data_IF_972619492616
#
_entry.id   IF_972619492616
#
_cell.length_a   1.000
_cell.length_b   1.000
_cell.length_c   1.000
_cell.angle_alpha   90.00
_cell.angle_beta   90.00
_cell.angle_gamma   90.00
#
_symmetry.space_group_name_H-M   'P 1'
#
loop_
_entity.id
_entity.type
_entity.pdbx_description
1 polymer ?
#
# COMPACT_ATOMS: atom_id res chain seq x y z
N UNK A 1 22.58 -4.79 0.53
CA UNK A 1 22.13 -6.23 0.01
C UNK A 1 20.86 -5.94 -0.39
N UNK A 2 20.15 -6.23 -0.98
CA UNK A 2 18.71 -5.95 -1.39
C UNK A 2 17.40 -6.14 -0.70
N UNK A 3 16.46 -5.43 -0.05
CA UNK A 3 15.25 -5.67 0.86
C UNK A 3 14.16 -5.54 0.33
N UNK A 4 13.29 -5.91 0.43
CA UNK A 4 11.43 -5.78 -0.42
C UNK A 4 10.85 -6.00 1.13
N UNK A 5 10.50 -4.87 1.90
CA UNK A 5 9.54 -4.70 2.71
C UNK A 5 8.10 -4.25 2.36
N UNK A 6 7.42 -5.07 2.88
CA UNK A 6 6.11 -5.00 2.55
C UNK A 6 5.19 -4.41 4.05
N UNK A 7 4.31 -3.96 3.54
CA UNK A 7 3.68 -2.88 4.60
C UNK A 7 1.97 -3.31 4.31
N UNK A 8 0.87 -4.54 4.90
CA UNK A 8 -0.01 -4.89 4.26
C UNK A 8 -1.34 -3.23 4.76
N UNK A 9 -2.30 -3.58 4.17
CA UNK A 9 -3.40 -2.52 4.09
C UNK A 9 -4.03 -3.50 5.40
N UNK A 10 -5.37 -2.60 5.95
CA UNK A 10 -6.13 -2.96 6.71
C UNK A 10 -7.00 -4.25 6.72
N UNK A 11 -7.47 -4.81 8.10
CA UNK A 11 -8.36 -5.80 8.10
C UNK A 11 -7.91 -6.64 8.52
N UNK A 12 -7.79 -7.57 9.46
CA UNK A 12 -7.39 -9.05 9.88
C UNK A 12 -6.69 -9.37 8.40
N UNK A 13 -5.66 -10.15 9.05
CA UNK A 13 -4.33 -11.11 8.48
C UNK A 13 -4.31 -12.69 8.68
N UNK A 14 -4.13 -13.31 7.73
CA UNK A 14 -3.68 -14.43 8.21
C UNK A 14 -2.57 -14.64 9.43
N UNK A 15 -2.04 -15.17 9.95
CA UNK A 15 -0.77 -15.52 10.83
C UNK A 15 0.29 -15.10 9.56
N UNK A 16 0.85 -14.41 10.28
CA UNK A 16 2.21 -13.61 9.67
C UNK A 16 2.89 -14.40 8.65
N UNK A 17 3.54 -15.25 8.76
CA UNK A 17 4.12 -16.19 8.24
C UNK A 17 3.37 -17.36 6.92
N UNK A 18 2.37 -17.28 7.03
CA UNK A 18 1.12 -17.86 6.19
C UNK A 18 0.88 -16.39 4.71
N UNK A 19 0.73 -15.59 6.03
CA UNK A 19 0.24 -13.81 4.83
C UNK A 19 1.17 -13.87 3.80
N UNK A 20 2.75 -14.40 5.47
CA UNK A 20 4.47 -12.89 3.90
C UNK A 20 4.24 -14.48 2.91
N UNK A 21 3.89 -15.61 3.05
CA UNK A 21 3.98 -16.77 1.88
C UNK A 21 3.14 -16.14 0.90
N UNK A 22 2.17 -16.57 0.85
CA UNK A 22 1.26 -15.80 0.09
C UNK A 22 1.38 -14.45 -0.78
N UNK A 23 1.96 -13.58 0.37
CA UNK A 23 2.29 -12.09 -1.03
C UNK A 23 3.46 -12.99 -1.40
N UNK A 24 4.43 -13.06 -1.30
CA UNK A 24 5.79 -13.64 -2.02
C UNK A 24 5.14 -14.68 -3.00
N UNK A 25 4.48 -15.20 -3.02
CA UNK A 25 3.85 -16.76 -4.14
C UNK A 25 3.35 -15.41 -5.44
N UNK A 26 2.74 -14.59 -5.00
CA UNK A 26 2.49 -13.53 -5.62
C UNK A 26 2.94 -12.22 -6.10
N UNK A 27 3.63 -12.06 -5.88
CA UNK A 27 4.73 -11.20 -5.92
C UNK A 27 5.81 -12.11 -6.75
N UNK A 28 6.47 -13.09 -7.46
CA UNK A 28 7.21 -14.12 -7.27
C UNK A 28 6.64 -14.58 -9.05
N UNK A 29 5.35 -14.72 -8.56
CA UNK A 29 4.18 -15.28 -9.85
C UNK A 29 4.55 -13.57 -10.65
N UNK A 30 4.31 -12.71 -10.57
CA UNK A 30 3.85 -11.70 -10.91
C UNK A 30 5.41 -11.15 -11.79
N UNK A 31 6.74 -11.11 -11.36
CA UNK A 31 7.90 -10.95 -11.61
C UNK A 31 8.34 -11.88 -12.28
N UNK A 32 8.26 -13.46 -12.50
CA UNK A 32 8.20 -14.41 -13.18
C UNK A 32 8.03 -14.06 -14.75
N UNK A 33 6.30 -13.48 -14.80
CA UNK A 33 6.20 -12.79 -16.13
C UNK A 33 7.43 -12.00 -16.79
N UNK A 34 7.95 -10.95 -15.97
CA UNK A 34 8.29 -10.22 -16.58
C UNK A 34 9.85 -10.08 -16.99
N UNK A 35 10.62 -11.14 -15.63
CA UNK A 35 11.81 -12.09 -15.98
C UNK A 35 12.39 -12.92 -14.74
N UNK A 36 12.02 -13.81 -15.51
CA UNK A 36 12.40 -14.92 -14.62
C UNK A 36 13.79 -15.34 -13.82
N UNK A 37 14.68 -14.63 -14.27
CA UNK A 37 15.90 -14.66 -13.52
C UNK A 37 15.95 -13.96 -12.02
N UNK A 38 15.60 -12.75 -12.51
CA UNK A 38 15.16 -11.82 -10.72
C UNK A 38 14.44 -12.41 -10.12
N UNK A 39 13.05 -13.00 -10.52
CA UNK A 39 12.37 -14.09 -9.59
C UNK A 39 13.06 -15.45 -8.88
N UNK A 40 13.90 -15.64 -9.39
CA UNK A 40 15.14 -16.63 -8.66
C UNK A 40 15.82 -15.86 -7.78
N UNK A 41 16.44 -15.20 -7.96
CA UNK A 41 17.17 -14.31 -7.40
C UNK A 41 16.52 -13.82 -6.18
N UNK A 42 15.02 -13.21 -6.49
CA UNK A 42 14.47 -12.90 -4.94
C UNK A 42 14.06 -13.80 -3.90
N UNK A 43 13.43 -15.23 -5.07
CA UNK A 43 13.44 -16.34 -3.76
C UNK A 43 14.26 -16.83 -3.33
N UNK A 44 15.42 -16.97 -3.72
CA UNK A 44 16.61 -17.46 -2.88
C UNK A 44 17.37 -16.68 -2.05
N UNK A 45 17.11 -15.23 -2.21
CA UNK A 45 17.94 -13.99 -1.48
C UNK A 45 17.40 -14.14 -0.02
N UNK A 46 16.22 -14.62 0.25
CA UNK A 46 15.50 -13.87 1.47
C UNK A 46 15.28 -12.87 1.84
N UNK A 47 14.93 -11.81 0.68
CA UNK A 47 14.61 -10.93 0.79
C UNK A 47 13.89 -9.86 1.19
N UNK A 48 12.88 -10.84 1.45
CA UNK A 48 11.27 -10.10 1.36
C UNK A 48 10.40 -10.33 2.98
N UNK A 49 9.94 -9.29 3.10
CA UNK A 49 9.69 -8.80 4.67
C UNK A 49 8.61 -8.59 4.64
N UNK A 50 7.64 -8.86 5.92
CA UNK A 50 6.54 -8.43 6.05
C UNK A 50 6.08 -7.54 7.76
N UNK A 51 6.12 -6.69 7.43
CA UNK A 51 5.34 -5.66 8.85
C UNK A 51 4.13 -6.36 8.72
N UNK A 52 4.12 -7.09 9.79
CA UNK A 52 2.58 -7.68 10.42
C UNK A 52 1.82 -7.06 11.55
N UNK A 53 1.39 -5.77 11.46
CA UNK A 53 1.12 -4.92 12.23
C UNK A 53 -0.37 -4.89 12.70
N UNK A 54 -1.37 -5.58 11.53
CA UNK A 54 -2.38 -6.43 11.66
C UNK A 54 -2.74 -7.27 12.99
N UNK A 55 -1.69 -7.73 13.50
CA UNK A 55 -2.06 -8.48 14.40
C UNK A 55 -2.04 -7.80 15.79
N UNK A 56 -1.21 -6.64 15.67
CA UNK A 56 -1.33 -5.82 17.06
C UNK A 56 -2.38 -4.41 17.08
N UNK A 57 -3.34 -4.48 15.49
CA UNK A 57 -4.83 -3.41 15.63
C UNK A 57 -5.56 -4.11 15.69
N UNK A 58 -5.81 -5.40 15.29
CA UNK A 58 -7.09 -6.42 14.98
C UNK A 58 -6.92 -7.78 16.04
N UNK A 59 -8.09 -7.56 17.14
CA UNK A 59 -8.21 -9.07 18.19
C UNK A 59 -8.33 -10.20 17.08
N UNK A 60 -8.15 -10.27 15.86
CA UNK A 60 -8.60 -11.10 15.00
C UNK A 60 -7.85 -11.41 14.18
N UNK A 61 -7.75 -13.00 14.22
CA UNK A 61 -7.06 -13.25 12.38
C UNK A 61 -7.64 -13.99 11.25
N UNK A 62 -7.55 -13.85 10.09
CA UNK A 62 -8.38 -14.44 9.31
C UNK A 62 -7.89 -15.90 8.61
N UNK A 63 -8.79 -16.83 9.00
CA UNK A 63 -8.13 -18.21 8.58
C UNK A 63 -7.59 -18.20 6.80
N UNK A 64 -6.39 -18.41 7.04
CA UNK A 64 -5.92 -18.69 6.04
C UNK A 64 -6.06 -19.55 5.11
N UNK A 65 -6.85 -20.44 5.15
CA UNK A 65 -8.25 -21.60 4.34
C UNK A 65 -9.06 -20.78 3.75
N UNK A 66 -9.16 -19.69 4.16
CA UNK A 66 -10.31 -18.54 3.30
C UNK A 66 -9.50 -17.76 1.73
N UNK A 67 -8.11 -17.72 2.25
CA UNK A 67 -7.54 -17.44 1.36
C UNK A 67 -6.68 -17.99 0.23
N UNK A 68 -6.11 -19.10 0.93
CA UNK A 68 -5.35 -20.28 -0.53
C UNK A 68 -6.24 -20.72 -1.34
N UNK A 69 -7.56 -20.51 -1.64
CA UNK A 69 -8.29 -21.30 -3.09
C UNK A 69 -8.29 -19.98 -3.39
N UNK A 70 -8.43 -18.80 -3.62
CA UNK A 70 -8.71 -17.22 -4.00
C UNK A 70 -7.23 -16.70 -4.43
N UNK A 71 -6.18 -17.32 -4.00
CA UNK A 71 -5.02 -17.00 -4.33
C UNK A 71 -4.70 -18.20 -5.55
N UNK A 72 -4.70 -19.01 -5.18
CA UNK A 72 -4.08 -20.27 -6.22
C UNK A 72 -5.08 -19.99 -7.35
N UNK A 73 -6.57 -19.54 -7.08
CA UNK A 73 -7.25 -19.38 -8.38
C UNK A 73 -6.73 -18.24 -9.77
N UNK A 74 -6.16 -16.89 -9.03
CA UNK A 74 -5.74 -16.02 -9.27
C UNK A 74 -4.38 -16.08 -9.83
N UNK A 75 -3.62 -17.11 -9.55
CA UNK A 75 -2.60 -17.47 -10.05
C UNK A 75 -2.36 -18.49 -11.57
N UNK A 76 -3.69 -19.28 -11.75
CA UNK A 76 -3.86 -20.07 -12.46
C UNK A 76 -4.66 -19.98 -13.52
N UNK A 77 -4.94 -18.26 -13.65
CA UNK A 77 -5.97 -17.38 -14.87
C UNK A 77 -4.78 -16.99 -15.44
N UNK A 78 -5.15 -17.54 -16.88
CA UNK A 78 -4.01 -17.17 -17.79
C UNK A 78 -4.79 -15.67 -18.93
N UNK A 79 -5.67 -15.79 -18.60
CA UNK A 79 -6.76 -14.84 -19.12
C UNK A 79 -7.70 -14.33 -17.90
N UNK A 80 -7.94 -13.19 -17.51
CA UNK A 80 -9.45 -12.31 -16.80
C UNK A 80 -10.50 -11.51 -18.10
N UNK A 81 -11.62 -12.25 -17.69
CA UNK A 81 -12.47 -11.87 -18.34
C UNK A 81 -12.81 -10.70 -18.37
N UNK A 82 -13.49 -10.19 -19.56
CA UNK A 82 -13.69 -8.59 -19.65
C UNK A 82 -14.93 -8.02 -18.44
N UNK A 83 -15.74 -9.25 -18.44
CA UNK A 83 -16.87 -8.76 -17.44
C UNK A 83 -16.35 -8.41 -15.84
N UNK A 84 -15.04 -8.22 -15.62
CA UNK A 84 -14.52 -7.90 -14.82
C UNK A 84 -14.47 -5.81 -14.97
N UNK A 85 -13.83 -5.85 -16.10
CA UNK A 85 -13.86 -4.45 -15.91
C UNK A 85 -15.26 -3.78 -16.26
N UNK A 86 -15.97 -4.54 -16.36
CA UNK A 86 -17.60 -3.62 -16.80
C UNK A 86 -18.30 -3.77 -15.09
N UNK A 87 -18.05 -4.64 -14.31
CA UNK A 87 -19.02 -4.66 -13.05
C UNK A 87 -18.33 -3.39 -12.26
N UNK A 88 -16.82 -3.21 -12.11
CA UNK A 88 -16.76 -1.40 -12.22
C UNK A 88 -17.17 -0.16 -12.39
N UNK A 89 -18.29 -0.45 -13.23
CA UNK A 89 -18.92 0.82 -14.11
C UNK A 89 -19.92 0.80 -13.71
N UNK A 90 -20.22 0.69 -12.38
CA UNK A 90 -21.88 0.54 -11.73
C UNK A 90 -21.68 2.31 -10.81
N UNK A 91 -23.39 2.82 -11.21
CA UNK A 91 -23.53 3.65 -10.39
C UNK A 91 -23.18 4.11 -8.91
N UNK A 92 -22.93 2.90 -8.25
CA UNK A 92 -22.91 2.62 -6.82
C UNK A 92 -21.15 3.29 -6.57
N UNK A 93 -20.31 2.61 -7.70
CA UNK A 93 -18.92 3.41 -7.38
C UNK A 93 -18.85 5.19 -7.22
N UNK A 94 -19.48 5.60 -7.89
CA UNK A 94 -19.58 7.11 -8.77
C UNK A 94 -20.14 7.88 -6.76
N UNK A 95 -20.78 7.04 -5.88
CA UNK A 95 -21.42 7.68 -5.27
C UNK A 95 -20.26 7.38 -3.88
N UNK A 96 -19.72 6.24 -3.45
CA UNK A 96 -18.78 5.66 -2.55
C UNK A 96 -17.59 6.88 -3.09
N UNK A 97 -17.57 7.06 -4.58
CA UNK A 97 -16.27 8.22 -4.74
C UNK A 97 -16.35 9.82 -3.91
N UNK A 98 -18.09 10.35 -4.25
CA UNK A 98 -18.21 11.55 -3.46
C UNK A 98 -18.06 11.41 -1.99
N UNK A 99 -18.74 10.56 -1.55
CA UNK A 99 -18.84 10.34 -0.20
C UNK A 99 -17.38 10.70 0.65
N UNK A 100 -16.03 9.56 -0.41
CA UNK A 100 -14.74 9.65 0.30
C UNK A 100 -14.00 11.39 0.06
N UNK A 101 -14.63 11.80 -1.20
CA UNK A 101 -13.80 13.10 -1.82
C UNK A 101 -14.32 14.19 -0.55
N UNK A 102 -15.78 13.65 -0.09
CA UNK A 102 -16.38 14.92 1.04
C UNK A 102 -16.88 14.47 2.46
N UNK A 103 -15.66 13.49 2.87
CA UNK A 103 -15.64 12.88 3.99
C UNK A 103 -15.42 13.61 5.15
N UNK A 104 -14.63 14.71 4.93
CA UNK A 104 -14.38 16.10 6.39
C UNK A 104 -15.03 16.84 6.15
N UNK A 105 -15.92 17.09 4.94
CA UNK A 105 -17.38 18.52 4.75
C UNK A 105 -18.42 18.06 5.34
N UNK A 106 -18.85 16.66 5.13
CA UNK A 106 -19.93 15.75 6.11
C UNK A 106 -19.93 14.53 6.60
N UNK A 107 -19.07 14.84 7.79
CA UNK A 107 -19.11 13.65 8.81
C UNK A 107 -20.29 12.99 9.42
N UNK A 108 -21.35 13.71 8.84
CA UNK A 108 -23.11 13.57 9.50
C UNK A 108 -23.51 12.35 8.51
N UNK A 109 -22.77 12.08 7.36
CA UNK A 109 -23.09 11.17 6.59
C UNK A 109 -22.33 10.02 6.44
N UNK A 110 -21.53 9.70 7.77
CA UNK A 110 -20.95 8.35 7.61
C UNK A 110 -21.88 7.45 8.15
N UNK A 111 -22.69 7.47 8.97
CA UNK A 111 -23.58 6.71 9.59
C UNK A 111 -24.71 6.52 8.99
N UNK A 112 -24.95 6.98 7.72
CA UNK A 112 -25.94 7.03 6.81
C UNK A 112 -25.28 5.95 5.15
N UNK A 113 -23.90 5.97 4.96
CA UNK A 113 -23.23 4.64 4.85
C UNK A 113 -23.91 3.25 5.15
N UNK A 114 -24.80 3.02 3.66
CA UNK A 114 -25.25 1.65 3.78
C UNK A 114 -24.27 0.30 4.05
N UNK A 115 -23.02 0.66 3.87
CA UNK A 115 -21.99 -0.40 3.37
C UNK A 115 -21.07 -0.42 4.64
N UNK A 116 -21.35 -1.59 5.29
CA UNK A 116 -20.40 -1.40 6.64
C UNK A 116 -19.12 -1.20 6.73
N UNK A 117 -18.46 -2.48 5.04
CA UNK A 117 -16.97 -2.27 5.33
C UNK A 117 -16.52 -1.12 5.07
N UNK A 118 -17.01 0.16 4.06
CA UNK A 118 -16.74 1.46 3.98
C UNK A 118 -16.88 1.98 5.50
N UNK A 119 -17.87 1.44 6.27
CA UNK A 119 -18.13 2.33 8.02
C UNK A 119 -16.50 1.94 8.81
N UNK A 120 -16.51 0.63 8.43
CA UNK A 120 -15.47 0.02 9.37
C UNK A 120 -14.05 0.26 9.10
N UNK A 121 -14.05 0.94 7.59
CA UNK A 121 -12.84 1.40 6.63
C UNK A 121 -12.48 2.40 7.69
N UNK A 122 -13.23 3.67 7.21
CA UNK A 122 -13.39 4.83 8.14
C UNK A 122 -12.81 4.91 9.35
N UNK A 123 -13.56 3.67 10.47
CA UNK A 123 -13.36 3.98 12.04
C UNK A 123 -11.97 3.64 11.86
N UNK A 124 -11.43 2.34 11.50
CA UNK A 124 -10.04 1.92 11.24
C UNK A 124 -8.58 2.93 11.31
N UNK A 125 -9.29 3.98 10.31
CA UNK A 125 -8.26 4.54 9.62
C UNK A 125 -8.13 5.71 11.09
N UNK A 126 -9.46 6.23 11.44
CA UNK A 126 -9.34 7.68 12.78
C UNK A 126 -8.82 6.63 13.50
N UNK A 127 -9.25 5.39 14.23
CA UNK A 127 -8.36 4.83 15.24
C UNK A 127 -7.04 4.94 15.41
N UNK A 128 -6.18 4.67 14.24
CA UNK A 128 -4.79 5.03 13.99
C UNK A 128 -4.59 6.74 13.85
N UNK A 129 -5.03 7.51 13.23
CA UNK A 129 -5.06 8.92 12.70
C UNK A 129 -5.15 9.51 14.66
N UNK A 130 -6.05 8.83 15.69
CA UNK A 130 -6.51 9.46 16.61
C UNK A 130 -5.34 9.02 17.46
N UNK A 131 -4.41 7.88 17.12
CA UNK A 131 -3.23 7.12 18.21
C UNK A 131 -4.03 6.81 18.99
N UNK A 132 -5.45 6.31 19.56
CA UNK A 132 -5.72 6.13 20.92
C UNK A 132 -4.87 5.26 21.37
N UNK A 133 -4.30 5.05 22.50
CA UNK A 133 -3.71 3.72 23.80
C UNK A 133 -2.65 3.60 22.60
N UNK A 134 -1.28 4.56 22.36
CA UNK A 134 -0.77 4.67 21.72
C UNK A 134 -0.52 3.39 20.15
N UNK A 135 -1.69 2.97 19.70
CA UNK A 135 -1.74 2.27 18.79
C UNK A 135 -0.86 2.14 17.38
N UNK A 136 -1.16 3.43 17.24
CA UNK A 136 -0.05 4.07 15.86
C UNK A 136 1.31 4.64 15.74
N UNK A 137 2.06 4.53 17.00
CA UNK A 137 3.33 4.51 17.24
C UNK A 137 3.56 3.22 17.59
N UNK A 138 2.55 2.56 18.26
CA UNK A 138 3.47 0.68 18.11
C UNK A 138 3.52 0.26 16.65
N UNK A 139 2.64 0.45 16.24
CA UNK A 139 2.97 0.18 14.21
C UNK A 139 3.22 0.48 13.46
N UNK A 140 3.74 2.29 14.16
CA UNK A 140 4.91 2.40 13.41
C UNK A 140 6.19 2.28 13.82
N UNK A 141 6.45 1.73 14.94
CA UNK A 141 7.70 1.59 15.98
C UNK A 141 8.09 -0.17 15.24
N UNK A 142 7.02 -0.71 14.73
CA UNK A 142 6.98 -2.32 13.76
C UNK A 142 7.44 -2.06 12.19
N UNK A 143 7.28 -0.93 11.72
CA UNK A 143 7.61 -0.87 10.63
C UNK A 143 9.50 -0.04 11.09
N UNK A 144 9.20 0.48 11.70
CA UNK A 144 11.06 1.38 11.48
C UNK A 144 12.00 0.34 11.97
N UNK A 145 11.63 -0.85 13.28
CA UNK A 145 12.51 -1.98 12.89
C UNK A 145 13.13 -2.45 11.84
N UNK A 146 12.13 -2.85 11.20
CA UNK A 146 13.59 -3.35 9.22
C UNK A 146 13.96 -1.75 8.66
N UNK A 147 13.53 -0.82 8.92
CA UNK A 147 13.92 0.11 8.20
C UNK A 147 15.28 0.80 8.87
N UNK A 148 15.10 0.94 10.22
CA UNK A 148 16.69 0.97 10.59
C UNK A 148 17.55 0.35 10.49
N UNK A 149 17.38 -1.24 10.77
CA UNK A 149 18.18 -2.24 10.87
C UNK A 149 18.92 -2.13 8.80
N UNK A 150 18.07 -2.06 7.31
CA UNK A 150 18.47 -1.79 6.55
C UNK A 150 19.40 -0.49 6.13
N UNK A 151 18.82 0.69 6.48
CA UNK A 151 19.71 1.71 7.01
C UNK A 151 21.21 1.84 7.56
N UNK A 152 21.19 1.02 8.73
CA UNK A 152 22.54 0.81 9.62
C UNK A 152 23.49 0.03 8.95
N UNK A 153 23.03 -0.78 7.54
CA UNK A 153 23.59 -1.77 6.85
C UNK A 153 23.96 -1.49 5.39
N UNK A 154 23.30 0.16 4.99
CA UNK A 154 23.54 0.36 3.85
C UNK A 154 22.37 -0.60 2.62
N UNK A 155 21.68 -1.21 3.28
CA UNK A 155 20.93 -2.19 2.37
C UNK A 155 19.87 -1.21 1.44
N UNK A 156 20.33 -1.74 -0.11
CA UNK A 156 18.85 -1.48 -0.99
C UNK A 156 17.51 -1.51 -0.84
N UNK A 157 16.62 -0.89 -0.07
CA UNK A 157 15.41 -0.79 0.39
C UNK A 157 13.98 -0.28 -0.62
N UNK A 158 13.21 -1.54 -1.13
CA UNK A 158 12.07 -1.39 -1.77
C UNK A 158 10.85 -1.57 -0.92
N UNK A 159 10.35 -0.46 -0.16
CA UNK A 159 9.27 -0.58 0.76
C UNK A 159 8.12 -0.34 -0.13
N UNK A 160 7.19 -1.29 0.50
CA UNK A 160 5.96 -1.20 -0.29
C UNK A 160 4.69 -1.17 0.43
N UNK A 161 4.00 -0.31 0.57
CA UNK A 161 3.04 0.18 1.08
C UNK A 161 1.81 0.16 0.48
N UNK A 162 0.70 -1.56 0.24
CA UNK A 162 -0.57 -1.36 0.45
C UNK A 162 -1.89 -0.57 1.25
N UNK A 163 -2.55 0.22 0.98
CA UNK A 163 -3.97 0.88 1.41
C UNK A 163 -3.61 1.93 2.69
N UNK A 164 -4.03 1.41 3.79
CA UNK A 164 -3.20 1.94 4.80
C UNK A 164 -2.09 1.65 4.90
N UNK A 165 -1.50 0.69 4.42
CA UNK A 165 -0.32 0.60 4.97
C UNK A 165 0.56 1.36 4.29
N UNK A 166 0.45 2.59 2.91
CA UNK A 166 1.04 3.55 2.84
C UNK A 166 1.19 4.84 3.56
N UNK A 167 0.21 4.66 4.36
CA UNK A 167 0.33 6.09 5.33
C UNK A 167 0.92 5.18 6.57
N UNK A 168 0.93 4.37 7.10
CA UNK A 168 1.66 3.74 8.46
C UNK A 168 3.46 4.12 7.38
N UNK A 169 3.92 3.70 6.24
CA UNK A 169 4.56 3.80 5.80
C UNK A 169 5.85 5.52 5.58
N UNK A 170 4.58 6.23 4.74
CA UNK A 170 4.39 7.29 4.75
C UNK A 170 5.22 8.35 6.40
N UNK A 171 3.97 8.05 6.96
CA UNK A 171 4.34 8.44 8.27
C UNK A 171 6.22 7.73 9.30
N UNK A 172 5.99 6.78 9.20
CA UNK A 172 7.45 6.08 9.51
C UNK A 172 8.48 6.29 9.27
N UNK A 173 8.87 7.02 7.43
CA UNK A 173 9.66 7.54 6.99
C UNK A 173 10.12 9.09 7.46
N UNK A 174 8.63 9.65 7.99
CA UNK A 174 8.38 11.01 8.37
C UNK A 174 9.66 11.10 9.75
N UNK A 175 8.67 10.37 10.94
CA UNK A 175 9.04 9.65 11.93
C UNK A 175 11.22 9.61 12.33
N UNK A 176 11.07 8.95 10.95
CA UNK A 176 12.62 8.48 11.00
C UNK A 176 13.69 9.62 10.65
N UNK A 177 13.19 10.08 9.37
CA UNK A 177 13.85 11.55 9.32
C UNK A 177 13.91 12.49 10.14
N UNK A 178 12.45 12.88 10.61
CA UNK A 178 12.83 13.82 11.27
C UNK A 178 13.10 13.91 12.82
N UNK A 179 12.50 12.57 13.52
CA UNK A 179 12.95 12.47 14.75
C UNK A 179 14.60 11.56 15.08
N UNK A 180 14.78 10.38 14.05
CA UNK A 180 15.36 9.66 14.53
C UNK A 180 17.06 10.05 13.17
N UNK A 181 16.74 11.03 12.75
CA UNK A 181 18.01 11.43 11.76
C UNK A 181 18.40 10.15 10.50
N UNK A 182 17.23 9.94 10.32
CA UNK A 182 18.11 8.70 9.16
C UNK A 182 17.54 9.19 7.82
N UNK A 183 18.55 10.10 7.15
CA UNK A 183 18.79 10.83 5.83
C UNK A 183 18.07 9.76 4.55
N UNK A 184 18.95 8.78 5.07
CA UNK A 184 18.76 7.54 3.48
C UNK A 184 17.94 6.27 3.84
N UNK A 185 16.93 6.01 3.67
CA UNK A 185 16.23 4.79 3.91
C UNK A 185 16.19 3.72 2.93
N UNK A 186 14.98 4.51 1.69
CA UNK A 186 14.30 4.01 0.98
C UNK A 186 15.10 4.66 -0.63
N UNK A 187 15.66 3.23 -0.92
CA UNK A 187 15.57 3.56 -2.27
C UNK A 187 14.44 3.69 -3.59
N UNK A 188 13.46 3.19 -3.11
CA UNK A 188 11.59 3.14 -3.61
C UNK A 188 10.72 2.70 -3.21
N UNK A 189 10.22 4.23 -2.96
CA UNK A 189 8.91 3.59 -2.43
C UNK A 189 7.89 2.86 -3.22
N UNK A 190 7.08 2.35 -3.03
CA UNK A 190 6.23 1.77 -4.41
C UNK A 190 4.88 1.71 -2.92
N UNK A 191 3.56 2.61 -3.75
CA UNK A 191 2.29 2.65 -2.93
C UNK A 191 1.30 1.86 -4.28
N UNK A 192 0.80 1.03 -3.34
CA UNK A 192 -0.48 0.00 -4.13
C UNK A 192 -1.68 0.53 -3.57
N UNK A 193 -2.56 0.89 -4.20
CA UNK A 193 -4.05 1.32 -3.73
C UNK A 193 -4.08 2.31 -2.75
N UNK A 194 -3.33 3.45 -2.96
CA UNK A 194 -2.99 4.24 -1.46
C UNK A 194 -3.89 5.06 -1.41
N UNK A 195 -4.40 5.61 -0.51
CA UNK A 195 -5.14 6.84 -0.25
C UNK A 195 -5.33 7.65 -0.07
N UNK A 196 -3.56 8.19 0.14
CA UNK A 196 -2.59 9.50 0.20
C UNK A 196 -2.95 10.16 -0.49
N UNK A 197 -3.88 10.54 -1.56
CA UNK A 197 -4.48 11.70 -2.39
C UNK A 197 -5.69 12.06 -2.03
N UNK A 198 -6.51 11.46 -0.98
CA UNK A 198 -7.55 11.68 -0.28
C UNK A 198 -7.04 13.13 0.48
N UNK A 199 -7.70 14.03 0.42
CA UNK A 199 -7.38 15.05 1.80
C UNK A 199 -8.12 14.63 2.98
N UNK A 200 -8.56 14.02 3.20
CA UNK A 200 -9.29 13.46 4.79
C UNK A 200 -7.48 12.62 5.53
N UNK A 201 -7.35 12.41 4.42
CA UNK A 201 -5.87 11.16 4.86
C UNK A 201 -4.54 12.31 4.93
N UNK A 202 -4.28 13.18 3.81
CA UNK A 202 -3.26 14.24 3.91
C UNK A 202 -3.55 15.25 4.90
N UNK A 203 -4.24 15.60 5.71
CA UNK A 203 -4.60 17.02 6.71
C UNK A 203 -4.42 15.68 7.97
N UNK A 204 -4.16 15.05 7.97
CA UNK A 204 -3.79 13.84 9.59
C UNK A 204 -2.57 13.29 9.13
N UNK A 205 -1.73 13.36 8.12
CA UNK A 205 -0.06 12.30 7.59
C UNK A 205 0.68 13.72 8.96
N UNK A 206 1.48 13.27 9.11
CA UNK A 206 2.41 13.59 10.25
C UNK A 206 3.12 15.01 9.50
N UNK A 207 3.95 14.40 8.19
CA UNK A 207 4.83 15.49 7.06
C UNK A 207 3.35 16.81 6.88
N UNK A 208 2.09 16.79 7.01
CA UNK A 208 0.79 17.31 6.16
C UNK A 208 -0.18 18.28 6.93
N UNK A 209 0.14 17.90 8.57
CA UNK A 209 -0.06 18.81 8.98
C UNK A 209 -0.95 20.32 9.12
N UNK A 210 0.23 20.92 9.05
CA UNK A 210 0.37 21.79 8.68
C UNK A 210 0.61 22.22 6.95
N UNK A 211 -0.54 22.64 6.23
CA UNK A 211 -0.69 22.84 4.93
C UNK A 211 0.43 24.22 3.83
N UNK A 212 0.40 25.01 4.87
CA UNK A 212 1.04 26.03 4.89
C UNK A 212 2.52 26.31 4.46
N UNK A 213 3.39 24.93 5.56
CA UNK A 213 4.52 24.78 6.05
C UNK A 213 4.83 23.13 6.00
N UNK A 214 4.48 22.43 5.15
CA UNK A 214 4.27 21.10 4.85
C UNK A 214 5.59 20.74 5.13
N UNK A 215 6.30 19.67 5.90
CA UNK A 215 7.55 19.49 6.25
C UNK A 215 7.27 17.38 6.07
N UNK A 216 7.67 17.72 4.67
CA UNK A 216 8.09 16.15 3.99
C UNK A 216 9.40 15.07 4.97
N UNK A 217 8.93 13.64 4.54
CA UNK A 217 10.22 12.85 4.76
C UNK A 217 11.36 13.38 3.60
N UNK A 218 12.60 13.31 3.80
CA UNK A 218 13.74 12.97 2.83
C UNK A 218 14.39 11.82 2.67
N UNK A 219 13.99 10.86 3.39
CA UNK A 219 14.74 9.76 3.22
C UNK A 219 14.22 8.67 2.29
N UNK A 220 13.51 9.58 1.45
CA UNK A 220 13.01 8.53 -0.26
C UNK A 220 13.51 9.03 -0.91
N UNK A 221 14.18 8.28 -1.83
CA UNK A 221 14.94 8.16 -3.34
C UNK A 221 13.95 8.53 -4.41
N UNK A 222 13.52 7.72 -4.38
CA UNK A 222 12.00 7.62 -5.82
C UNK A 222 10.58 7.26 -5.17
N UNK A 223 9.78 7.67 -5.80
CA UNK A 223 8.49 7.18 -5.21
C UNK A 223 7.48 6.31 -6.46
N UNK A 224 7.07 5.48 -6.60
CA UNK A 224 6.42 4.64 -7.51
C UNK A 224 4.63 4.69 -7.12
N UNK A 225 3.44 5.39 -7.18
CA UNK A 225 2.54 4.58 -6.81
C UNK A 225 1.29 4.43 -8.43
N UNK A 226 1.32 3.40 -7.62
CA UNK A 226 0.07 2.26 -9.07
C UNK A 226 -1.21 2.24 -8.19
N UNK A 227 -2.19 2.52 -8.99
CA UNK A 227 -3.78 2.57 -9.02
C UNK A 227 -4.21 1.38 -9.43
N UNK A 228 -4.69 0.72 -9.34
CA UNK A 228 -5.99 -0.55 -10.00
C UNK A 228 -7.14 0.75 -10.40
N UNK A 229 -7.96 0.32 -11.86
CA UNK A 229 -8.91 0.98 -12.12
C UNK A 229 -9.95 0.48 -11.09
N UNK A 230 -10.71 1.33 -10.52
CA UNK A 230 -12.36 0.74 -9.84
C UNK A 230 -11.89 0.88 -8.65
N UNK A 231 -10.31 1.34 -8.30
CA UNK A 231 -10.47 0.87 -6.72
C UNK A 231 -10.57 2.48 -6.00
N UNK A 232 -11.63 1.71 -5.37
CA UNK A 232 -12.24 3.33 -4.65
C UNK A 232 -11.55 3.35 -3.46
N UNK A 233 -10.49 3.25 -3.00
CA UNK A 233 -9.91 3.53 -1.77
C UNK A 233 -8.65 4.65 -2.48
N UNK A 234 -7.95 4.39 -3.69
CA UNK A 234 -7.11 5.17 -4.42
C UNK A 234 -8.44 6.34 -5.30
N UNK A 235 -8.85 6.90 -4.68
CA UNK A 235 -9.86 7.72 -5.90
C UNK A 235 -9.16 8.62 -6.31
N UNK A 236 -8.33 9.51 -5.28
CA UNK A 236 -6.93 10.22 -6.28
C UNK A 236 -6.35 9.62 -6.84
N UNK A 237 -5.99 8.77 -7.65
CA UNK A 237 -4.76 8.34 -7.80
C UNK A 237 -3.54 9.12 -8.36
N UNK A 238 -3.25 10.34 -8.74
CA UNK A 238 -2.29 11.58 -8.68
C UNK A 238 -1.77 11.77 -7.56
N UNK A 239 -0.73 11.23 -7.55
CA UNK A 239 -0.13 11.35 -6.14
C UNK A 239 1.23 12.65 -6.24
N UNK A 240 1.55 12.39 -7.56
CA UNK A 240 2.95 13.23 -8.04
C UNK A 240 2.29 14.70 -7.74
N UNK A 241 0.96 14.91 -7.90
CA UNK A 241 0.44 16.30 -8.10
C UNK A 241 0.18 17.02 -6.21
N UNK A 242 -0.40 15.98 -5.39
CA UNK A 242 0.00 15.86 -4.29
C UNK A 242 0.88 16.44 -3.78
N UNK A 243 1.88 15.85 -3.59
CA UNK A 243 3.42 15.87 -3.43
C UNK A 243 4.05 16.58 -4.07
N UNK A 244 3.82 17.36 -5.00
CA UNK A 244 5.14 18.05 -5.95
C UNK A 244 6.01 18.77 -5.28
N UNK A 245 5.99 19.49 -4.10
CA UNK A 245 6.48 20.19 -3.21
C UNK A 245 7.99 19.17 -2.88
N UNK A 246 7.57 18.23 -2.38
CA UNK A 246 8.70 17.38 -2.10
C UNK A 246 9.56 17.66 -3.05
N UNK A 247 9.64 17.31 -4.61
CA UNK A 247 10.76 17.34 -5.61
C UNK A 247 10.96 18.90 -5.85
N UNK A 248 10.24 20.09 -5.49
CA UNK A 248 10.48 21.25 -5.87
C UNK A 248 11.76 21.11 -4.45
N UNK A 249 11.30 21.56 -3.48
CA UNK A 249 11.98 21.27 -2.02
C UNK A 249 13.56 19.83 -2.11
N UNK A 250 13.34 19.67 -3.22
CA UNK A 250 14.35 18.19 -3.54
C UNK A 250 14.82 17.25 -1.85
N UNK A 251 13.26 17.33 -1.39
CA UNK A 251 13.34 15.89 -0.45
C UNK A 251 12.98 14.44 -1.04
N UNK A 252 12.97 14.24 -2.25
CA UNK A 252 12.98 13.42 -3.53
C UNK A 252 13.19 13.37 -4.62
N UNK A 253 13.97 12.34 -5.34
CA UNK A 253 14.01 12.59 -6.89
C UNK A 253 13.01 12.58 -8.00
N UNK A 254 12.21 11.65 -7.55
CA UNK A 254 10.92 11.34 -8.23
C UNK A 254 9.66 10.86 -7.95
N UNK A 255 8.33 11.72 -8.16
CA UNK A 255 7.17 10.95 -8.24
C UNK A 255 6.44 10.37 -9.15
N UNK A 256 6.13 9.40 -9.23
CA UNK A 256 5.40 8.82 -10.84
C UNK A 256 3.68 8.45 -10.33
N UNK A 257 2.92 8.24 -11.43
CA UNK A 257 1.79 7.79 -10.79
C UNK A 257 1.25 6.76 -12.52
N UNK A 258 1.35 5.65 -12.06
CA UNK A 258 0.52 4.48 -12.95
C UNK A 258 -0.89 4.39 -12.87
N UNK A 259 -1.52 4.47 -13.86
CA UNK A 259 -3.43 4.87 -13.61
C UNK A 259 -3.99 4.02 -14.65
N UNK A 260 -3.19 3.92 -15.20
CA UNK A 260 -3.35 3.11 -17.11
C UNK A 260 -3.35 1.92 -17.09
N UNK A 261 -3.91 0.76 -17.72
CA UNK A 261 -3.72 -0.33 -18.00
C UNK A 261 -3.84 -1.00 -16.83
N UNK A 262 -4.29 -0.58 -15.28
CA UNK A 262 -4.23 -1.60 -14.47
C UNK A 262 -5.40 -2.07 -13.61
N UNK A 263 -5.59 -3.30 -13.96
CA UNK A 263 -6.75 -3.97 -13.33
C UNK A 263 -6.51 -4.77 -12.46
N UNK A 264 -7.04 -4.92 -11.46
CA UNK A 264 -6.97 -5.90 -10.22
C UNK A 264 -8.11 -6.90 -10.71
N UNK A 265 -7.66 -8.53 -11.00
CA UNK A 265 -8.79 -9.34 -10.66
C UNK A 265 -8.87 -10.07 -9.70
N UNK A 266 -8.35 -9.93 -8.69
CA UNK A 266 -8.72 -10.77 -7.03
C UNK A 266 -10.09 -10.84 -7.25
N UNK A 267 -10.60 -12.30 -6.88
CA UNK A 267 -11.56 -12.27 -6.41
C UNK A 267 -11.88 -12.67 -4.96
N UNK A 268 -13.01 -12.45 -4.51
CA UNK A 268 -13.48 -13.39 -2.80
C UNK A 268 -14.83 -14.21 -3.06
N UNK A 269 -15.09 -14.53 -1.72
CA UNK A 269 -16.23 -15.06 -1.97
C UNK A 269 -17.98 -14.17 -1.80
N UNK A 270 -16.75 -12.93 -2.16
CA UNK A 270 -18.22 -11.65 -2.29
C UNK A 270 -18.04 -11.09 -3.62
N UNK A 271 -17.53 -11.56 -4.22
CA UNK A 271 -17.03 -11.41 -5.64
C UNK A 271 -15.62 -10.59 -5.66
N UNK A 272 -15.88 -9.40 -6.78
CA UNK A 272 -14.33 -8.82 -7.46
C UNK A 272 -14.16 -8.11 -6.66
N UNK A 273 -12.91 -7.84 -6.01
CA UNK A 273 -12.44 -6.73 -5.28
C UNK A 273 -10.89 -6.34 -5.68
N UNK A 274 -11.09 -5.68 -6.33
CA UNK A 274 -10.12 -4.47 -7.40
C UNK A 274 -9.03 -4.00 -6.37
N UNK A 275 -9.32 -4.33 -5.12
CA UNK A 275 -8.14 -3.37 -3.64
C UNK A 275 -7.43 -4.11 -3.24
N UNK A 276 -7.85 -6.10 -3.67
CA UNK A 276 -6.95 -6.76 -2.37
C UNK A 276 -5.63 -6.72 -3.54
N UNK A 277 -4.72 -6.88 -2.59
CA UNK A 277 -3.00 -7.02 -2.46
C UNK A 277 -2.60 -7.81 -3.30
N UNK A 278 -3.34 -9.09 -3.39
CA UNK A 278 -2.53 -10.02 -4.33
C UNK A 278 -2.63 -10.10 -5.48
N UNK A 279 -3.63 -9.01 -5.76
CA UNK A 279 -4.17 -8.92 -7.38
C UNK A 279 -3.30 -7.62 -7.84
N UNK A 280 -2.77 -6.92 -6.88
CA UNK A 280 -1.80 -5.99 -7.59
C UNK A 280 -0.44 -6.20 -7.89
N UNK A 281 0.13 -7.43 -6.59
CA UNK A 281 1.28 -8.09 -6.79
C UNK A 281 1.30 -8.96 -7.99
N UNK A 282 0.55 -9.65 -8.90
CA UNK A 282 0.73 -10.14 -10.20
C UNK A 282 0.67 -9.30 -11.11
N UNK A 283 0.25 -7.91 -11.14
CA UNK A 283 -0.25 -7.13 -11.69
C UNK A 283 1.02 -7.08 -12.90
N UNK A 284 1.09 -6.99 -13.83
CA UNK A 284 2.02 -6.66 -14.77
C UNK A 284 3.00 -5.15 -14.75
N UNK A 285 2.15 -4.52 -13.97
CA UNK A 285 2.85 -3.00 -14.36
C UNK A 285 3.28 -2.82 -12.60
N UNK A 286 3.21 -3.75 -12.04
CA UNK A 286 3.47 -4.00 -10.46
C UNK A 286 5.08 -4.88 -10.51
N UNK A 287 4.74 -5.91 -10.84
CA UNK A 287 5.70 -6.82 -11.38
C UNK A 287 7.15 -6.02 -12.39
N UNK A 288 6.83 -5.17 -12.82
CA UNK A 288 7.97 -4.62 -13.77
C UNK A 288 8.57 -3.52 -13.11
N UNK A 289 7.80 -2.76 -12.25
CA UNK A 289 8.40 -1.59 -11.24
C UNK A 289 9.16 -1.91 -10.20
N UNK A 290 8.83 -3.85 -9.75
CA UNK A 290 9.68 -4.49 -9.00
C UNK A 290 10.97 -4.95 -9.84
N UNK A 291 10.46 -5.30 -10.94
CA UNK A 291 12.25 -5.79 -11.37
C UNK A 291 13.15 -4.84 -11.74
N UNK A 292 12.52 -3.56 -12.25
CA UNK A 292 13.41 -2.38 -12.56
C UNK A 292 13.81 -2.13 -11.63
N UNK A 293 13.44 -1.98 -10.52
CA UNK A 293 13.90 -2.11 -8.82
C UNK A 293 14.96 -2.69 -8.92
N UNK A 294 14.88 -4.03 -8.95
CA UNK A 294 15.85 -5.43 -8.63
C UNK A 294 17.33 -5.25 -9.25
N UNK A 295 17.00 -4.76 -10.69
CA UNK A 295 18.24 -4.03 -11.31
C UNK A 295 18.45 -3.16 -11.64
N UNK A 296 18.34 -2.16 -11.14
CA UNK A 296 18.72 -0.86 -11.02
C UNK A 296 19.64 -0.70 -9.13
N UNK A 297 19.29 -1.20 -8.62
CA UNK A 297 19.51 -1.74 -7.06
C UNK A 297 21.07 -2.36 -6.91
#
# INVERSE_FOLDING_TARGET
MKKIIYVPGKNPKPPADQHREQLLRCLLHGVTTINPDIAREIETADCFSLVAWNQHFYDTELDINQVIPWVNRLLSQDTFPDSDIEAVRTVKYRLIRTIYQLGDLLPWLIPLISDERIRLSIRDTELYFKNHGDIARRIRDLQKQPLRKAAGKDDKVLLIGHSMGSIIAYDSLWELHHLENIDHCVDCLLTIGSPLGINYVQRRLLGLRDKQAPNYPGNIRTWVNISSRGDLVALDPSLANDFEEMVKQNCIESISDQRSGIFNHYRDERGLNVHKSYGYLINPVVAQTIADWWDAA
#
